data_IF_596011141840
#
_entry.id   IF_596011141840
#
_cell.length_a   1.000
_cell.length_b   1.000
_cell.length_c   1.000
_cell.angle_alpha   90.00
_cell.angle_beta   90.00
_cell.angle_gamma   90.00
#
_symmetry.space_group_name_H-M   'P 1'
#
loop_
_entity.id
_entity.type
_entity.pdbx_description
1 polymer ?
#
# COMPACT_ATOMS: atom_id res chain seq x y z
N UNK A 1 13.59 9.89 12.72
CA UNK A 1 13.99 8.28 13.39
C UNK A 1 13.66 7.58 11.86
N UNK A 2 13.10 7.97 10.64
CA UNK A 2 13.12 7.34 9.28
C UNK A 2 14.33 6.86 8.86
N UNK A 3 15.11 7.64 9.15
CA UNK A 3 16.27 7.70 7.78
C UNK A 3 17.70 6.62 9.05
N UNK A 4 17.51 6.49 9.74
CA UNK A 4 18.18 5.55 10.67
C UNK A 4 17.88 3.91 10.64
N UNK A 5 16.75 3.69 10.75
CA UNK A 5 16.06 2.66 10.41
C UNK A 5 16.33 2.01 8.98
N UNK A 6 16.14 3.09 7.94
CA UNK A 6 16.09 2.59 6.37
C UNK A 6 18.06 2.72 6.50
N UNK A 7 18.72 2.93 6.91
CA UNK A 7 20.35 2.44 6.77
C UNK A 7 20.32 1.13 6.91
N UNK A 8 20.01 0.63 8.94
CA UNK A 8 20.22 -0.43 9.41
C UNK A 8 19.45 -1.90 8.78
N UNK A 9 18.11 -1.20 8.01
CA UNK A 9 18.03 -2.23 7.26
C UNK A 9 18.78 -2.18 5.74
N UNK A 10 18.90 -1.44 5.20
CA UNK A 10 20.23 -1.44 4.41
C UNK A 10 21.41 -2.20 4.81
N UNK A 11 22.21 -2.21 5.80
CA UNK A 11 23.20 -2.84 6.14
C UNK A 11 22.70 -3.89 6.69
N UNK A 12 21.85 -4.21 7.28
CA UNK A 12 21.36 -6.28 7.21
C UNK A 12 21.21 -6.48 6.29
N UNK A 13 20.90 -6.15 4.80
CA UNK A 13 20.50 -6.87 3.57
C UNK A 13 21.95 -7.26 3.54
N UNK A 14 22.89 -7.11 3.66
CA UNK A 14 24.44 -7.80 3.51
C UNK A 14 24.43 -8.60 4.39
N UNK A 15 23.94 -8.95 5.46
CA UNK A 15 24.25 -10.12 6.08
C UNK A 15 23.49 -11.11 6.13
N UNK A 16 23.60 -12.25 7.36
CA UNK A 16 22.46 -13.77 7.13
C UNK A 16 21.06 -13.19 7.62
N UNK A 17 20.50 -12.15 7.78
CA UNK A 17 19.30 -11.78 8.04
C UNK A 17 18.59 -11.10 6.96
N UNK A 18 19.49 -10.71 5.66
CA UNK A 18 19.06 -10.48 3.96
C UNK A 18 17.65 -11.03 4.03
N UNK A 19 17.74 -12.38 4.27
CA UNK A 19 15.77 -12.65 4.09
C UNK A 19 14.93 -11.89 4.84
N UNK A 20 15.11 -12.10 5.89
CA UNK A 20 13.92 -11.33 7.03
C UNK A 20 14.03 -9.90 6.56
N UNK A 21 15.07 -9.12 5.99
CA UNK A 21 15.17 -7.99 5.72
C UNK A 21 13.68 -7.91 4.47
N UNK A 22 14.06 -8.83 3.44
CA UNK A 22 13.38 -8.97 2.42
C UNK A 22 12.05 -8.99 2.34
N UNK A 23 11.87 -10.14 3.50
CA UNK A 23 10.38 -10.43 3.90
C UNK A 23 9.62 -9.17 4.25
N UNK A 24 9.95 -8.68 5.29
CA UNK A 24 9.48 -7.48 5.76
C UNK A 24 9.38 -6.64 4.92
N UNK A 25 10.15 -6.01 4.02
CA UNK A 25 9.81 -4.98 2.72
C UNK A 25 9.16 -5.26 1.92
N UNK A 26 8.70 -6.87 1.48
CA UNK A 26 7.64 -7.23 0.52
C UNK A 26 6.14 -7.36 1.18
N UNK A 27 6.54 -7.18 2.53
CA UNK A 27 4.96 -7.61 2.89
C UNK A 27 4.34 -5.74 3.77
N UNK A 28 5.53 -4.93 3.61
CA UNK A 28 5.33 -3.65 3.31
C UNK A 28 4.62 -3.18 1.96
N UNK A 29 5.50 -3.47 1.12
CA UNK A 29 4.95 -3.30 -0.11
C UNK A 29 3.56 -3.80 -1.13
N UNK A 30 3.12 -5.30 -0.44
CA UNK A 30 1.91 -6.08 -0.21
C UNK A 30 0.99 -5.33 0.24
N UNK A 31 1.18 -4.65 1.48
CA UNK A 31 0.19 -3.68 2.37
C UNK A 31 0.01 -2.27 1.51
N UNK A 32 0.76 -1.83 0.93
CA UNK A 32 0.55 -0.82 0.29
C UNK A 32 -0.31 -0.98 -1.44
N UNK A 33 0.21 -1.79 -1.75
CA UNK A 33 -0.51 -2.11 -3.07
C UNK A 33 -2.22 -2.61 -2.54
N UNK A 34 -2.39 -3.52 -1.63
CA UNK A 34 -3.70 -3.75 -1.35
C UNK A 34 -4.64 -2.42 -0.88
N UNK A 35 -3.88 -1.58 -0.15
CA UNK A 35 -4.55 -0.32 -0.12
C UNK A 35 -4.83 0.52 -1.06
N UNK A 36 -4.25 0.74 -1.78
CA UNK A 36 -4.15 1.07 -3.51
C UNK A 36 -5.39 0.88 -4.34
N UNK A 37 -5.14 -0.75 -4.05
CA UNK A 37 -6.06 -1.35 -4.73
C UNK A 37 -8.14 -1.06 -4.40
N UNK A 38 -7.77 -1.54 -2.62
CA UNK A 38 -9.21 -0.86 -2.24
C UNK A 38 -9.57 0.31 -2.34
N UNK A 39 -8.83 1.31 -1.93
CA UNK A 39 -9.27 2.65 -2.67
C UNK A 39 -9.34 2.68 -3.84
N UNK A 40 -8.92 2.14 -5.60
CA UNK A 40 -9.46 2.59 -6.41
C UNK A 40 -11.02 1.72 -6.39
N UNK A 41 -11.33 0.82 -5.79
CA UNK A 41 -12.32 -0.24 -5.55
C UNK A 41 -13.56 0.50 -5.04
N UNK A 42 -12.84 1.46 -4.41
CA UNK A 42 -13.80 2.41 -3.42
C UNK A 42 -14.42 3.36 -4.08
N UNK A 43 -13.05 4.40 -4.72
CA UNK A 43 -13.52 5.69 -5.81
C UNK A 43 -14.73 4.77 -7.18
N UNK A 44 -14.22 3.74 -7.48
CA UNK A 44 -15.43 3.16 -8.93
C UNK A 44 -16.59 3.34 -8.25
N UNK A 45 -16.67 2.59 -6.76
CA UNK A 45 -18.21 2.25 -6.33
C UNK A 45 -18.70 3.35 -6.21
N UNK A 46 -17.82 4.59 -5.50
CA UNK A 46 -18.56 6.10 -5.32
C UNK A 46 -19.32 6.13 -6.85
N UNK A 47 -18.05 6.56 -7.40
CA UNK A 47 -18.57 7.02 -8.98
C UNK A 47 -20.13 6.08 -9.61
N UNK A 48 -19.97 5.38 -9.64
CA UNK A 48 -21.23 4.39 -10.09
C UNK A 48 -22.49 4.76 -9.17
N UNK A 49 -22.27 5.16 -7.55
CA UNK A 49 -23.49 5.88 -7.11
C UNK A 49 -24.02 6.85 -7.50
N UNK A 50 -23.22 7.68 -7.54
CA UNK A 50 -22.99 9.17 -7.88
C UNK A 50 -24.00 9.31 -9.10
N UNK A 51 -23.40 8.14 -10.14
CA UNK A 51 -24.21 8.30 -11.15
C UNK A 51 -25.67 7.96 -11.18
N UNK A 52 -25.59 6.56 -10.50
CA UNK A 52 -26.90 6.01 -10.65
C UNK A 52 -27.63 6.71 -10.28
N UNK A 53 -27.33 7.91 -8.82
CA UNK A 53 -28.44 8.67 -7.77
C UNK A 53 -28.23 10.30 -8.86
N UNK A 54 -27.21 10.46 -9.98
CA UNK A 54 -27.30 11.50 -10.47
C UNK A 54 -29.08 11.94 -11.05
N UNK A 55 -30.01 10.79 -11.10
CA UNK A 55 -31.30 11.19 -11.66
C UNK A 55 -32.30 11.54 -10.23
N UNK A 56 -31.37 11.03 -9.21
CA UNK A 56 -32.66 11.15 -7.97
C UNK A 56 -31.93 12.64 -7.51
N UNK A 57 -30.86 13.36 -8.24
CA UNK A 57 -31.03 14.67 -7.78
C UNK A 57 -31.37 16.01 -8.68
N UNK A 58 -31.80 15.78 -9.82
CA UNK A 58 -32.55 16.71 -10.95
C UNK A 58 -34.45 16.38 -10.46
#
# INVERSE_FOLDING_TARGET
MRTITSRLELALCWTVFAPLVRALRQQRMSRSASYVYDRQRIDVLLSSIIAEHEDLLS
#
